data_IF_919590437412
#
_entry.id   IF_919590437412
#
_cell.length_a   1.000
_cell.length_b   1.000
_cell.length_c   1.000
_cell.angle_alpha   90.00
_cell.angle_beta   90.00
_cell.angle_gamma   90.00
#
_symmetry.space_group_name_H-M   'P 1'
#
loop_
_entity.id
_entity.type
_entity.pdbx_description
1 polymer ?
#
# COMPACT_ATOMS: atom_id res chain seq x y z
N UNK A 1 -9.19 -0.62 -6.70
CA UNK A 1 -8.17 -0.62 -5.46
C UNK A 1 -7.08 -1.76 -5.50
N UNK A 2 -5.71 -1.51 -5.08
CA UNK A 2 -4.83 -2.46 -5.27
C UNK A 2 -4.21 -2.76 -3.51
N UNK A 3 -4.02 -3.94 -3.46
CA UNK A 3 -3.86 -4.36 -2.44
C UNK A 3 -3.88 -3.76 -0.54
N UNK A 4 -5.47 -2.57 -0.79
CA UNK A 4 -5.94 -2.16 -0.14
C UNK A 4 -6.80 -2.51 0.93
N UNK A 5 -6.28 -3.10 2.37
CA UNK A 5 -7.28 -3.86 3.16
C UNK A 5 -8.52 -2.97 4.00
N UNK A 6 -9.68 -3.28 3.74
CA UNK A 6 -10.77 -3.01 4.39
C UNK A 6 -11.35 -3.70 5.38
N UNK A 7 -10.82 -4.00 6.40
CA UNK A 7 -10.79 -4.34 7.66
C UNK A 7 -12.52 -4.46 8.36
N UNK A 8 -13.31 -5.56 8.46
CA UNK A 8 -14.37 -5.82 9.19
C UNK A 8 -14.59 -4.92 10.49
N UNK A 9 -15.36 -4.45 10.92
CA UNK A 9 -15.63 -3.96 12.42
C UNK A 9 -15.38 -4.77 13.56
N UNK A 10 -15.56 -6.23 13.21
CA UNK A 10 -14.84 -6.95 14.37
C UNK A 10 -13.27 -7.14 14.29
N UNK A 11 -12.49 -6.55 13.57
CA UNK A 11 -11.41 -7.01 13.23
C UNK A 11 -10.63 -6.47 14.38
N UNK A 12 -9.20 -7.88 15.11
CA UNK A 12 -9.03 -7.17 16.19
C UNK A 12 -7.57 -6.56 16.02
N UNK A 13 -7.21 -5.43 16.31
CA UNK A 13 -6.56 -4.40 15.58
C UNK A 13 -5.44 -4.59 17.01
N UNK A 14 -5.14 -4.73 17.78
CA UNK A 14 -4.20 -5.59 18.85
C UNK A 14 -3.22 -6.54 18.78
N UNK A 15 -3.29 -7.21 17.67
CA UNK A 15 -2.02 -7.75 16.83
C UNK A 15 -1.61 -6.85 15.82
N UNK A 16 -1.94 -5.59 15.67
CA UNK A 16 -0.91 -4.56 14.60
C UNK A 16 -0.53 -4.33 15.82
N UNK A 17 1.28 -4.42 15.62
CA UNK A 17 2.24 -3.76 16.17
C UNK A 17 2.22 -2.63 15.31
N UNK A 18 1.34 -1.63 16.37
CA UNK A 18 1.59 -0.24 15.80
C UNK A 18 3.10 0.48 16.02
N UNK A 19 3.58 0.44 14.21
CA UNK A 19 4.91 0.72 13.86
C UNK A 19 4.66 2.26 15.00
N UNK A 20 6.09 2.84 16.03
CA UNK A 20 5.48 3.71 17.01
C UNK A 20 5.63 4.83 16.12
N UNK A 21 5.04 5.83 16.80
CA UNK A 21 5.13 7.51 16.06
C UNK A 21 6.28 7.95 14.82
N UNK A 22 5.34 8.03 13.70
CA UNK A 22 5.96 8.46 12.64
C UNK A 22 7.31 9.21 13.23
N UNK A 23 8.49 9.01 13.22
CA UNK A 23 9.22 9.83 13.87
C UNK A 23 9.37 10.62 13.11
N UNK A 24 9.60 12.20 13.63
CA UNK A 24 9.72 13.58 12.48
C UNK A 24 10.74 13.41 11.45
N UNK A 25 10.68 13.51 10.52
CA UNK A 25 12.03 13.42 8.93
C UNK A 25 13.02 13.90 9.65
N UNK A 26 14.04 13.03 9.92
CA UNK A 26 15.56 13.39 10.11
C UNK A 26 16.39 14.15 8.93
N UNK A 27 17.14 14.88 9.01
CA UNK A 27 18.16 15.53 7.66
C UNK A 27 19.53 14.14 7.95
N UNK A 28 19.96 13.74 6.77
CA UNK A 28 21.10 12.70 6.66
C UNK A 28 22.45 13.43 6.22
N UNK A 29 23.47 13.03 6.94
CA UNK A 29 24.61 13.98 5.59
C UNK A 29 24.87 13.64 4.69
N UNK A 30 24.56 12.12 4.26
CA UNK A 30 25.43 11.98 2.74
C UNK A 30 23.82 11.40 2.02
N UNK A 31 24.08 10.96 0.89
CA UNK A 31 22.90 10.43 -0.05
C UNK A 31 22.71 8.80 0.68
N UNK A 32 23.94 8.46 0.37
CA UNK A 32 24.55 6.71 0.85
C UNK A 32 23.81 6.59 2.43
N UNK A 33 24.03 7.20 3.54
CA UNK A 33 23.38 7.44 4.85
C UNK A 33 22.15 6.94 4.78
N UNK A 34 21.66 7.93 4.20
CA UNK A 34 19.77 7.56 4.37
C UNK A 34 19.20 7.00 3.19
N UNK A 35 19.55 6.49 2.58
CA UNK A 35 19.48 5.27 1.30
C UNK A 35 19.72 4.08 2.07
N UNK A 36 20.60 3.65 2.99
CA UNK A 36 20.68 2.58 4.19
C UNK A 36 19.21 2.60 4.70
N UNK A 37 19.08 3.47 4.78
CA UNK A 37 17.51 3.56 5.90
C UNK A 37 16.45 3.25 5.39
N UNK A 38 16.52 2.98 4.18
CA UNK A 38 15.49 2.73 3.51
C UNK A 38 14.45 0.97 3.45
N UNK A 39 13.78 1.21 3.85
CA UNK A 39 12.44 0.15 4.55
C UNK A 39 10.88 0.11 3.58
N UNK A 40 10.51 -0.84 3.24
CA UNK A 40 9.34 -1.06 2.81
C UNK A 40 8.22 -1.19 3.90
N UNK A 41 7.40 -0.63 4.30
CA UNK A 41 6.58 -0.44 4.99
C UNK A 41 4.77 -0.39 4.36
N UNK A 42 4.51 -1.97 4.55
CA UNK A 42 4.82 -2.90 5.71
C UNK A 42 6.38 -3.83 4.73
N UNK A 43 7.27 -4.17 6.24
CA UNK A 43 8.59 -5.04 5.33
C UNK A 43 8.01 -6.15 4.56
N UNK A 44 8.74 -6.39 3.77
CA UNK A 44 8.30 -7.18 2.56
C UNK A 44 9.88 -7.81 1.97
N UNK A 45 9.94 -8.94 1.83
CA UNK A 45 11.55 -9.09 0.56
C UNK A 45 10.76 -9.06 -0.88
N UNK A 46 11.70 -8.56 -1.81
CA UNK A 46 11.22 -8.26 -3.38
C UNK A 46 12.17 -8.38 -3.66
N UNK A 47 11.97 -9.57 -5.19
CA UNK A 47 13.03 -10.14 -6.35
C UNK A 47 13.47 -8.82 -6.93
N UNK A 48 12.81 -8.29 -7.38
CA UNK A 48 13.04 -6.86 -8.03
C UNK A 48 13.68 -5.82 -7.05
N UNK A 49 14.83 -5.72 -6.70
CA UNK A 49 15.76 -5.12 -6.08
C UNK A 49 16.44 -3.64 -6.68
N UNK A 50 16.24 -3.83 -8.35
CA UNK A 50 16.55 -2.64 -8.89
C UNK A 50 15.67 -1.61 -8.67
N UNK A 51 14.00 -2.02 -8.87
CA UNK A 51 12.98 -1.53 -8.65
C UNK A 51 12.85 -0.76 -7.65
N UNK A 52 12.85 -1.87 -5.87
CA UNK A 52 13.17 -1.09 -4.64
C UNK A 52 14.47 0.30 -4.24
N UNK A 53 15.14 0.37 -5.19
CA UNK A 53 16.42 1.03 -5.23
C UNK A 53 16.32 2.06 -5.89
N UNK A 54 15.38 2.09 -7.05
CA UNK A 54 15.03 3.10 -8.19
C UNK A 54 14.19 3.92 -6.95
N UNK A 55 12.72 3.48 -6.47
CA UNK A 55 12.42 3.78 -5.65
C UNK A 55 12.59 4.61 -4.56
N UNK A 56 13.78 4.10 -3.57
CA UNK A 56 14.56 4.67 -2.41
C UNK A 56 15.11 5.99 -3.22
N UNK A 57 15.84 5.84 -4.07
CA UNK A 57 16.84 6.70 -4.91
C UNK A 57 15.83 8.19 -5.21
N UNK A 58 14.46 8.01 -5.38
CA UNK A 58 13.59 9.28 -6.05
C UNK A 58 12.68 9.45 -4.60
N UNK A 59 12.76 8.48 -3.57
CA UNK A 59 12.11 9.16 -2.18
C UNK A 59 12.87 10.18 -1.33
N UNK A 60 14.11 10.76 -1.76
CA UNK A 60 14.77 11.50 -1.41
C UNK A 60 14.55 12.44 -1.66
N UNK A 61 15.24 13.87 -1.46
CA UNK A 61 15.13 15.56 -1.45
C UNK A 61 16.54 16.02 -0.99
N UNK A 62 17.27 16.64 -1.44
CA UNK A 62 18.15 17.23 -0.88
C UNK A 62 17.44 18.33 0.05
N UNK A 63 18.46 19.31 1.21
CA UNK A 63 17.63 19.85 2.34
C UNK A 63 18.94 20.39 2.95
N UNK A 64 18.84 21.63 3.52
CA UNK A 64 19.61 22.37 4.11
C UNK A 64 20.34 21.76 5.16
N UNK A 65 21.80 21.34 4.47
CA UNK A 65 22.76 20.31 5.34
C UNK A 65 22.60 19.05 5.14
N UNK A 66 21.99 18.30 4.11
CA UNK A 66 22.15 16.94 3.47
C UNK A 66 20.84 16.75 3.03
N UNK A 67 20.32 15.40 2.99
CA UNK A 67 19.22 14.93 2.30
C UNK A 67 18.17 14.11 3.54
N UNK A 68 16.97 14.62 3.00
CA UNK A 68 15.71 14.07 3.72
C UNK A 68 14.69 12.99 2.75
N UNK A 69 14.23 12.17 3.40
CA UNK A 69 12.53 11.83 3.03
C UNK A 69 11.58 12.66 2.38
N UNK A 70 11.04 12.46 0.94
CA UNK A 70 10.05 13.35 0.78
C UNK A 70 8.72 13.24 0.95
N UNK A 71 8.79 12.08 1.94
CA UNK A 71 7.31 11.97 2.38
C UNK A 71 6.72 13.23 3.52
N UNK A 72 5.58 13.09 3.92
CA UNK A 72 5.11 14.43 4.73
C UNK A 72 4.85 13.33 5.41
N UNK A 73 5.83 14.18 7.02
CA UNK A 73 5.66 13.14 8.23
C UNK A 73 4.76 13.69 9.25
N UNK A 74 3.81 14.46 8.32
CA UNK A 74 2.52 15.30 9.66
C UNK A 74 1.42 14.60 9.13
N UNK A 75 1.48 13.57 7.88
CA UNK A 75 0.39 12.91 7.37
C UNK A 75 -0.65 12.24 7.96
N UNK A 76 -0.04 10.87 9.31
CA UNK A 76 -0.53 10.25 10.38
C UNK A 76 -1.22 11.25 11.41
N UNK A 77 -0.53 12.18 11.48
CA UNK A 77 -1.20 13.50 12.67
C UNK A 77 -2.71 13.59 12.15
N UNK A 78 -3.00 14.04 11.06
CA UNK A 78 -4.00 14.74 9.86
C UNK A 78 -4.98 13.74 9.51
N UNK A 79 -4.32 12.37 9.10
CA UNK A 79 -5.01 11.34 8.71
C UNK A 79 -5.92 10.49 9.97
N UNK A 80 -6.98 11.20 10.65
CA UNK A 80 -7.05 10.60 11.75
C UNK A 80 -8.11 8.78 11.13
N UNK A 81 -7.05 8.00 11.78
CA UNK A 81 -7.40 6.70 11.24
C UNK A 81 -8.73 6.16 12.08
N UNK A 82 -9.81 7.17 11.68
CA UNK A 82 -11.22 6.55 12.16
C UNK A 82 -11.60 5.60 11.79
N UNK A 83 -12.62 4.81 12.32
CA UNK A 83 -13.70 4.00 11.36
C UNK A 83 -14.41 4.39 10.33
N UNK A 84 -14.41 5.57 9.93
CA UNK A 84 -15.03 6.50 8.94
C UNK A 84 -14.72 6.20 7.75
N UNK A 85 -13.34 5.66 7.32
CA UNK A 85 -13.28 5.21 5.57
C UNK A 85 -13.56 3.74 5.76
N UNK A 86 -14.74 3.07 6.82
CA UNK A 86 -14.94 1.95 6.72
C UNK A 86 -16.07 1.74 5.34
N UNK A 87 -17.12 2.70 5.66
CA UNK A 87 -18.81 2.66 4.54
C UNK A 87 -18.20 3.60 3.49
N UNK A 88 -16.82 4.32 3.07
CA UNK A 88 -16.86 4.82 2.05
C UNK A 88 -16.78 4.19 0.56
N UNK A 89 -15.92 2.98 1.27
CA UNK A 89 -15.72 2.10 0.03
C UNK A 89 -16.39 1.54 -0.37
N UNK A 90 -17.90 1.00 0.53
CA UNK A 90 -19.28 0.66 -0.32
C UNK A 90 -20.13 1.17 -0.68
N UNK A 91 -19.76 3.01 -0.33
CA UNK A 91 -21.16 3.66 -0.62
C UNK A 91 -20.82 4.79 -2.21
N UNK A 92 -19.37 3.72 -2.93
CA UNK A 92 -18.70 4.18 -3.93
C UNK A 92 -20.06 4.61 -5.12
N UNK A 93 -19.73 6.17 -5.50
CA UNK A 93 -20.66 6.74 -6.83
C UNK A 93 -19.39 6.45 -8.30
N UNK A 94 -18.52 5.29 -8.38
CA UNK A 94 -17.65 5.06 -9.22
C UNK A 94 -17.66 3.41 -9.21
N UNK A 95 -16.96 2.94 -10.48
CA UNK A 95 -16.95 2.02 -10.87
C UNK A 95 -15.93 0.95 -10.00
N UNK A 96 -15.67 0.36 -9.45
CA UNK A 96 -14.58 -0.36 -8.33
C UNK A 96 -14.05 -1.84 -8.74
N UNK A 97 -12.51 -1.99 -8.50
CA UNK A 97 -12.13 -3.44 -9.44
C UNK A 97 -11.15 -3.63 -8.15
N UNK A 98 -11.17 -4.59 -7.72
CA UNK A 98 -10.35 -4.75 -6.34
C UNK A 98 -8.64 -6.23 -6.78
N UNK A 99 -7.60 -5.77 -6.87
CA UNK A 99 -6.38 -6.34 -7.27
C UNK A 99 -5.63 -6.81 -5.62
N UNK A 100 -4.80 -7.53 -5.68
CA UNK A 100 -4.47 -8.08 -3.99
C UNK A 100 -3.04 -9.03 -4.86
N UNK A 101 -2.22 -9.53 -4.23
CA UNK A 101 -1.28 -10.16 -4.21
C UNK A 101 -1.28 -11.10 -3.11
N UNK A 102 -1.17 -12.83 -3.62
CA UNK A 102 -1.63 -13.98 -3.30
C UNK A 102 -0.87 -14.20 -1.78
N UNK A 103 0.24 -13.56 -1.77
CA UNK A 103 1.09 -13.39 -0.76
C UNK A 103 1.34 -12.69 0.36
N UNK A 104 0.33 -11.55 -0.06
CA UNK A 104 0.06 -10.17 0.73
C UNK A 104 -0.33 -10.45 2.66
N UNK A 105 0.21 -10.34 3.45
CA UNK A 105 0.00 -10.57 4.67
C UNK A 105 -1.49 -9.32 5.03
N UNK A 106 -1.27 -8.59 4.06
CA UNK A 106 -2.08 -7.44 4.54
C UNK A 106 -4.04 -7.69 3.75
N UNK A 107 -4.17 -8.57 3.08
CA UNK A 107 -5.02 -9.57 2.10
C UNK A 107 -5.54 -10.70 2.68
N UNK A 108 -5.56 -10.81 4.26
CA UNK A 108 -5.97 -12.18 4.30
C UNK A 108 -7.26 -12.44 4.26
N UNK A 109 -7.49 -14.14 4.05
CA UNK A 109 -9.14 -14.60 4.04
C UNK A 109 -10.24 -13.62 4.63
N UNK A 110 -9.92 -13.55 5.58
CA UNK A 110 -11.19 -12.80 6.24
C UNK A 110 -11.38 -11.56 5.98
N UNK A 111 -10.25 -10.50 5.51
CA UNK A 111 -10.16 -9.36 4.59
C UNK A 111 -10.94 -9.47 3.31
N UNK A 112 -10.95 -10.64 2.50
CA UNK A 112 -11.25 -10.56 1.22
C UNK A 112 -12.49 -10.89 1.18
N UNK A 113 -12.88 -11.97 2.31
CA UNK A 113 -14.12 -12.23 2.32
C UNK A 113 -15.14 -11.09 2.43
N UNK A 114 -14.13 -10.41 3.84
CA UNK A 114 -15.65 -9.22 4.09
C UNK A 114 -15.61 -8.23 2.92
N UNK A 115 -14.66 -7.82 2.38
CA UNK A 115 -15.09 -7.24 1.09
C UNK A 115 -15.40 -7.77 0.05
N UNK A 116 -15.42 -8.89 -0.14
CA UNK A 116 -16.45 -9.55 -1.58
C UNK A 116 -18.09 -9.89 -0.88
N UNK A 117 -17.87 -9.25 0.48
CA UNK A 117 -19.80 -9.45 0.69
C UNK A 117 -20.29 -8.09 0.86
N UNK A 118 -19.59 -7.31 0.48
CA UNK A 118 -19.70 -5.71 1.07
C UNK A 118 -19.37 -4.86 -0.06
N UNK A 119 -19.26 -5.10 -0.97
CA UNK A 119 -18.51 -4.50 -2.29
C UNK A 119 -19.85 -4.61 -3.45
N UNK A 120 -20.19 -3.61 -4.64
CA UNK A 120 -20.86 -4.34 -5.38
C UNK A 120 -21.26 -5.14 -5.85
N UNK A 121 -22.08 -5.88 -6.14
CA UNK A 121 -22.49 -7.02 -7.59
C UNK A 121 -21.38 -7.08 -8.39
N UNK A 122 -20.66 -7.99 -8.58
CA UNK A 122 -19.90 -7.96 -9.94
C UNK A 122 -18.64 -7.23 -10.01
N UNK A 123 -18.11 -6.47 -9.04
CA UNK A 123 -16.83 -6.00 -8.23
C UNK A 123 -15.77 -7.02 -8.83
N UNK A 124 -14.68 -7.12 -10.17
CA UNK A 124 -13.66 -7.80 -9.98
C UNK A 124 -12.94 -7.60 -8.67
N UNK A 125 -12.66 -8.94 -8.55
CA UNK A 125 -11.63 -9.21 -7.47
C UNK A 125 -10.39 -10.36 -8.09
N UNK A 126 -8.92 -9.90 -8.50
CA UNK A 126 -8.29 -10.55 -9.61
C UNK A 126 -6.98 -10.60 -8.53
N UNK A 127 -6.56 -11.92 -8.04
CA UNK A 127 -5.64 -11.85 -7.54
C UNK A 127 -4.07 -12.29 -8.60
N UNK A 128 -2.91 -11.38 -8.08
CA UNK A 128 -1.78 -11.22 -8.50
C UNK A 128 -0.94 -12.32 -7.87
N UNK A 129 -0.54 -13.47 -8.34
CA UNK A 129 0.34 -14.48 -7.77
C UNK A 129 1.56 -13.82 -7.56
N UNK A 130 2.27 -14.48 -6.70
CA UNK A 130 3.72 -14.45 -6.05
C UNK A 130 3.94 -13.03 -5.94
N UNK A 131 3.00 -12.13 -5.77
CA UNK A 131 2.68 -10.45 -4.92
C UNK A 131 2.20 -10.48 -3.69
N UNK A 132 3.36 -10.17 -2.44
CA UNK A 132 2.84 -9.45 -1.42
C UNK A 132 1.85 -8.07 -1.53
N UNK A 133 2.26 -7.10 -0.59
CA UNK A 133 1.49 -6.06 -0.47
C UNK A 133 1.96 -5.26 -1.46
N UNK A 134 3.30 -4.94 -1.84
CA UNK A 134 3.82 -4.31 -2.87
C UNK A 134 3.61 -4.72 -3.84
N UNK A 135 2.57 -5.17 -4.61
CA UNK A 135 2.30 -5.60 -5.88
C UNK A 135 2.79 -5.00 -7.02
N UNK A 136 3.07 -3.59 -7.10
CA UNK A 136 3.86 -2.86 -8.21
C UNK A 136 5.57 -3.46 -8.31
N UNK A 137 5.96 -3.81 -6.78
CA UNK A 137 7.64 -4.38 -7.25
C UNK A 137 7.49 -5.48 -7.13
N UNK A 138 6.47 -6.03 -6.93
CA UNK A 138 6.99 -7.57 -7.02
C UNK A 138 6.64 -8.28 -8.44
N UNK A 139 5.52 -7.70 -9.08
CA UNK A 139 4.38 -7.89 -9.88
C UNK A 139 4.14 -6.83 -10.78
N UNK A 140 5.22 -6.43 -11.69
CA UNK A 140 4.55 -4.97 -12.15
C UNK A 140 3.71 -4.96 -13.26
N UNK A 141 4.08 -5.53 -13.98
CA UNK A 141 3.55 -6.20 -15.53
C UNK A 141 2.70 -7.02 -15.03
N UNK A 142 2.19 -8.01 -14.37
CA UNK A 142 0.53 -8.29 -14.19
C UNK A 142 0.10 -7.25 -13.41
N UNK A 143 0.40 -6.70 -12.68
CA UNK A 143 -0.34 -5.44 -12.10
C UNK A 143 -1.19 -4.59 -13.29
N UNK A 144 -0.21 -3.96 -13.99
CA UNK A 144 -0.40 -3.50 -15.19
C UNK A 144 -1.19 -4.13 -16.19
N UNK A 145 -1.65 -5.52 -16.39
CA UNK A 145 -2.57 -5.79 -17.26
C UNK A 145 -3.67 -6.45 -16.41
N UNK A 146 -3.72 -6.55 -15.39
CA UNK A 146 -5.25 -6.78 -14.30
C UNK A 146 -5.94 -5.14 -14.82
N UNK A 147 -5.02 -4.17 -14.01
CA UNK A 147 -5.63 -3.18 -14.53
C UNK A 147 -6.15 -2.47 -15.70
N UNK A 148 -5.49 -2.87 -17.16
CA UNK A 148 -5.82 -2.54 -18.09
C UNK A 148 -7.08 -3.38 -18.79
N UNK A 149 -6.93 -4.61 -18.25
CA UNK A 149 -8.52 -5.44 -18.15
C UNK A 149 -9.63 -5.26 -17.32
N UNK A 150 -9.02 -4.56 -15.95
CA UNK A 150 -10.00 -4.07 -15.28
C UNK A 150 -10.57 -2.72 -16.04
N UNK A 151 -10.08 -1.39 -16.11
CA UNK A 151 -10.51 -0.28 -17.38
C UNK A 151 -11.16 -0.76 -18.26
N UNK A 152 -10.92 -1.66 -19.33
CA UNK A 152 -11.41 -1.89 -20.27
C UNK A 152 -13.17 -2.15 -20.48
N UNK A 153 -13.50 -3.04 -19.17
CA UNK A 153 -14.58 -3.29 -18.58
C UNK A 153 -15.43 -1.95 -17.99
N UNK A 154 -15.23 -1.09 -17.84
CA UNK A 154 -15.68 0.82 -17.48
C UNK A 154 -15.70 1.71 -18.70
N UNK A 155 -15.46 1.44 -19.39
CA UNK A 155 -15.53 2.08 -20.88
C UNK A 155 -16.30 1.53 -21.96
#
# INVERSE_FOLDING_TARGET
MVDSPIRPPTYDYSTHVRSGPIRRIKTYPTKESILERFRLTPEQECENEFLVKYIAEWSIKEANNGYQWKFDDTIFDKLGFSHMLRNIAFELNCKLGVIYGTESNMMTDEILNFIKENVPSGTPMIPIKKAAHHVLLDQPLELAEAIKGVAKNWI
#
